data_IF_494039942508
#
_entry.id   IF_494039942508
#
_cell.length_a   1.000
_cell.length_b   1.000
_cell.length_c   1.000
_cell.angle_alpha   90.00
_cell.angle_beta   90.00
_cell.angle_gamma   90.00
#
_symmetry.space_group_name_H-M   'P 1'
#
loop_
_entity.id
_entity.type
_entity.pdbx_description
1 polymer ?
#
# COMPACT_ATOMS: atom_id res chain seq x y z
N UNK A 1 5.02 1.01 31.70
CA UNK A 1 5.21 0.00 31.25
C UNK A 1 6.46 -1.01 32.32
N UNK A 2 6.29 -2.19 32.72
CA UNK A 2 7.39 -3.01 32.68
C UNK A 2 8.71 -2.76 31.90
N UNK A 3 10.25 -2.48 33.11
CA UNK A 3 10.99 -3.06 31.64
C UNK A 3 10.55 -4.19 31.11
N UNK A 4 11.38 -4.44 29.73
CA UNK A 4 11.45 -5.83 28.83
C UNK A 4 12.87 -5.73 28.91
N UNK A 5 13.50 -7.05 29.58
CA UNK A 5 15.28 -7.31 29.40
C UNK A 5 14.98 -8.33 28.27
N UNK A 6 16.08 -8.15 27.27
CA UNK A 6 16.39 -9.49 26.42
C UNK A 6 17.66 -9.68 25.83
N UNK A 7 18.01 -10.36 25.39
CA UNK A 7 19.32 -10.44 24.29
C UNK A 7 19.27 -10.51 22.93
N UNK A 8 19.89 -9.93 21.50
CA UNK A 8 20.13 -9.98 20.53
C UNK A 8 21.60 -9.91 19.88
N UNK A 9 21.85 -11.10 18.56
CA UNK A 9 23.14 -10.90 18.68
C UNK A 9 23.32 -9.15 18.12
N UNK A 10 22.42 -8.75 17.61
CA UNK A 10 22.69 -7.00 17.24
C UNK A 10 22.38 -5.77 18.45
N UNK A 11 21.77 -6.28 19.46
CA UNK A 11 21.64 -5.51 20.18
C UNK A 11 22.37 -5.78 21.73
N UNK A 12 23.54 -6.89 21.26
CA UNK A 12 23.75 -7.53 22.90
C UNK A 12 22.80 -7.07 23.91
N UNK A 13 22.55 -7.38 25.38
CA UNK A 13 21.81 -7.80 26.04
C UNK A 13 21.04 -5.66 26.17
N UNK A 14 19.65 -5.99 25.92
CA UNK A 14 19.03 -5.11 26.25
C UNK A 14 17.83 -4.59 27.17
N UNK A 15 17.32 -3.73 27.57
CA UNK A 15 16.34 -3.33 28.33
C UNK A 15 15.35 -2.18 27.83
N UNK A 16 14.04 -2.65 26.93
CA UNK A 16 12.72 -1.61 26.46
C UNK A 16 12.54 -1.21 27.94
N UNK A 17 12.09 0.25 27.58
CA UNK A 17 11.40 0.87 29.07
C UNK A 17 10.55 1.73 28.12
N UNK A 18 9.46 2.43 28.76
CA UNK A 18 8.39 3.03 28.43
C UNK A 18 6.97 3.38 29.26
N UNK A 19 6.93 5.03 29.41
CA UNK A 19 6.15 5.88 29.87
C UNK A 19 4.83 5.74 29.10
N UNK A 20 3.70 5.43 29.03
CA UNK A 20 2.29 5.36 28.54
C UNK A 20 1.69 6.84 29.55
N UNK A 21 0.96 7.94 28.30
CA UNK A 21 0.70 8.93 28.80
C UNK A 21 -0.73 8.73 28.24
N UNK A 22 -1.58 8.25 29.25
CA UNK A 22 -3.02 8.05 28.57
C UNK A 22 -3.83 9.82 28.96
N UNK A 23 -4.18 10.18 27.88
CA UNK A 23 -4.75 11.15 27.99
C UNK A 23 -6.64 10.79 27.83
N UNK A 24 -7.01 10.03 26.82
CA UNK A 24 -8.18 9.75 26.56
C UNK A 24 -8.22 8.41 26.07
N UNK A 25 -9.33 7.30 26.11
CA UNK A 25 -9.46 5.86 25.18
C UNK A 25 -9.00 6.76 24.07
N UNK A 26 -8.87 7.95 23.07
CA UNK A 26 -9.08 8.06 21.73
C UNK A 26 -7.75 9.08 21.62
N UNK A 27 -6.99 9.19 22.62
CA UNK A 27 -5.33 9.62 22.32
C UNK A 27 -4.48 9.07 23.86
N UNK A 28 -3.51 7.91 22.90
CA UNK A 28 -2.37 7.25 23.34
C UNK A 28 -1.12 7.65 23.20
N UNK A 29 -0.61 7.85 23.87
CA UNK A 29 1.20 7.89 23.48
C UNK A 29 1.64 6.91 24.57
N UNK A 30 2.83 6.45 23.83
CA UNK A 30 4.23 5.96 24.69
C UNK A 30 5.45 6.69 24.31
N UNK A 31 5.84 7.04 25.42
CA UNK A 31 7.43 7.52 25.49
C UNK A 31 8.04 6.32 25.51
N UNK A 32 9.54 6.21 25.13
CA UNK A 32 10.42 5.19 24.83
C UNK A 32 11.57 5.61 25.45
N UNK A 33 12.03 4.75 25.83
CA UNK A 33 13.86 4.97 26.35
C UNK A 33 14.37 3.65 26.41
N UNK A 34 14.52 3.58 25.82
CA UNK A 34 15.44 2.10 25.17
C UNK A 34 16.85 1.95 25.79
N UNK A 35 17.85 0.55 26.44
CA UNK A 35 19.21 0.87 26.10
C UNK A 35 19.86 -0.41 25.43
N UNK A 36 20.34 -0.38 24.66
CA UNK A 36 20.88 -1.77 24.43
C UNK A 36 22.66 -1.44 24.54
N UNK A 37 23.61 -2.57 25.15
CA UNK A 37 24.53 -2.64 25.23
C UNK A 37 25.50 -2.53 23.75
N UNK A 38 25.10 -2.81 23.09
CA UNK A 38 26.06 -2.63 21.63
C UNK A 38 25.79 -1.07 21.03
N UNK A 39 24.64 -0.57 21.33
CA UNK A 39 23.71 0.46 20.49
C UNK A 39 23.38 1.73 21.11
N UNK A 40 23.56 1.57 22.45
CA UNK A 40 23.48 2.46 24.14
C UNK A 40 21.85 3.20 23.81
N UNK A 41 21.46 4.24 23.89
CA UNK A 41 20.35 4.70 24.39
C UNK A 41 19.52 5.31 22.92
N UNK A 42 17.98 4.35 22.82
CA UNK A 42 17.53 4.72 22.03
C UNK A 42 16.09 5.59 22.55
N UNK A 43 15.37 6.67 21.91
CA UNK A 43 14.28 7.40 22.39
C UNK A 43 13.36 7.41 21.36
N UNK A 44 12.19 7.35 21.32
CA UNK A 44 11.30 7.56 20.38
C UNK A 44 9.58 7.81 21.21
N UNK A 45 8.41 8.29 20.33
CA UNK A 45 7.04 8.48 20.85
C UNK A 45 6.24 7.68 19.92
N UNK A 46 5.35 6.73 20.54
CA UNK A 46 4.36 5.94 19.71
C UNK A 46 2.59 7.19 20.26
N UNK A 47 2.59 7.56 19.04
CA UNK A 47 0.74 8.06 19.04
C UNK A 47 -0.28 7.30 18.41
N UNK A 48 -0.92 6.90 19.69
CA UNK A 48 -2.17 6.32 18.79
C UNK A 48 -3.68 7.82 18.58
N UNK A 49 -4.03 7.73 17.71
CA UNK A 49 -5.39 9.09 17.67
C UNK A 49 -6.49 8.44 17.26
N UNK A 50 -7.24 8.85 17.80
CA UNK A 50 -8.79 8.38 17.14
C UNK A 50 -10.10 9.73 17.23
N UNK A 51 -10.62 10.23 16.37
CA UNK A 51 -11.10 11.75 15.93
C UNK A 51 -12.38 11.75 14.66
N UNK A 52 -12.97 13.15 15.19
CA UNK A 52 -14.26 12.58 13.83
C UNK A 52 -13.24 12.39 12.79
N UNK A 53 -12.07 13.52 12.38
CA UNK A 53 -11.19 13.52 11.18
C UNK A 53 -10.15 12.36 10.67
N UNK A 54 -10.84 10.83 11.70
CA UNK A 54 -10.27 9.58 11.45
C UNK A 54 -9.25 8.98 12.34
N UNK A 55 -8.67 8.42 12.25
CA UNK A 55 -7.71 7.60 13.30
C UNK A 55 -6.57 7.28 12.29
N UNK A 56 -5.62 7.30 13.63
CA UNK A 56 -4.33 7.03 12.90
C UNK A 56 -3.27 6.54 13.96
N UNK A 57 -1.97 6.38 13.50
CA UNK A 57 -0.91 5.89 14.44
C UNK A 57 0.40 6.67 13.91
N UNK A 58 1.35 7.44 14.91
CA UNK A 58 2.61 8.21 14.84
C UNK A 58 3.45 7.40 15.35
N UNK A 59 4.91 6.61 14.67
CA UNK A 59 5.72 6.19 15.70
C UNK A 59 7.22 6.82 15.14
N UNK A 60 8.14 7.26 16.16
CA UNK A 60 9.24 7.95 15.85
C UNK A 60 10.25 6.85 16.84
N UNK A 61 11.38 6.69 16.53
CA UNK A 61 12.49 6.59 17.54
C UNK A 61 13.54 6.68 17.03
N UNK A 62 14.49 7.30 17.40
CA UNK A 62 16.28 7.61 17.51
C UNK A 62 17.02 7.03 18.04
N UNK A 63 18.25 6.97 17.48
CA UNK A 63 19.46 6.01 18.06
C UNK A 63 20.72 6.62 17.52
N UNK A 64 21.45 7.15 18.70
CA UNK A 64 23.01 7.35 18.26
C UNK A 64 23.80 6.36 18.49
N UNK A 65 24.10 5.21 17.28
CA UNK A 65 24.55 4.16 17.69
C UNK A 65 25.96 4.12 18.27
N UNK A 66 26.08 3.44 19.62
CA UNK A 66 27.26 3.59 20.13
C UNK A 66 28.74 2.63 19.71
N UNK A 67 28.59 1.96 18.85
CA UNK A 67 29.58 1.06 18.19
C UNK A 67 29.69 1.54 16.65
N UNK A 68 28.67 2.03 16.20
CA UNK A 68 29.33 2.20 14.81
C UNK A 68 29.03 3.77 15.04
N UNK A 69 28.92 4.50 15.67
CA UNK A 69 28.31 6.48 15.47
C UNK A 69 27.62 7.07 14.73
N UNK A 70 26.74 5.75 14.16
CA UNK A 70 25.74 6.28 13.19
C UNK A 70 24.67 6.42 13.85
N UNK A 71 23.88 7.92 13.28
CA UNK A 71 22.51 8.09 13.79
C UNK A 71 21.50 7.55 13.45
N UNK A 72 20.51 6.72 13.62
CA UNK A 72 19.32 6.16 12.53
C UNK A 72 18.11 6.20 13.47
N UNK A 73 17.48 6.50 12.70
CA UNK A 73 15.73 7.14 13.02
C UNK A 73 14.65 6.71 12.16
N UNK A 74 13.43 6.20 12.58
CA UNK A 74 12.51 6.25 11.77
C UNK A 74 11.04 7.37 11.99
N UNK A 75 10.41 7.38 10.86
CA UNK A 75 9.35 8.44 11.35
C UNK A 75 8.19 7.76 10.21
N UNK A 76 6.93 7.20 11.10
CA UNK A 76 6.03 6.27 10.76
C UNK A 76 4.53 6.79 11.09
N UNK A 77 4.15 7.38 9.78
CA UNK A 77 2.72 7.86 10.38
C UNK A 77 2.01 7.01 9.31
N UNK A 78 0.41 6.49 10.14
CA UNK A 78 -0.40 5.52 9.45
C UNK A 78 -1.98 6.47 9.76
N UNK A 79 -2.72 6.67 8.60
CA UNK A 79 -3.77 7.55 9.12
C UNK A 79 -4.94 6.79 8.23
N UNK A 80 -6.14 6.77 8.84
CA UNK A 80 -7.38 6.52 7.87
C UNK A 80 -8.57 7.23 8.42
N UNK A 81 -9.54 7.68 7.51
CA UNK A 81 -10.80 8.52 7.57
C UNK A 81 -11.68 8.07 6.82
N UNK A 82 -12.42 7.65 6.78
CA UNK A 82 -14.08 8.04 6.48
C UNK A 82 -14.47 9.12 6.03
N UNK A 83 -14.21 9.35 5.05
CA UNK A 83 -14.57 11.14 4.66
C UNK A 83 -16.40 10.99 4.66
N UNK A 84 -16.49 10.25 4.07
CA UNK A 84 -18.26 9.86 3.74
C UNK A 84 -18.72 8.22 3.88
N UNK A 85 -19.35 7.84 3.99
CA UNK A 85 -20.27 6.67 3.89
C UNK A 85 -19.50 5.87 2.08
N UNK A 86 -19.03 6.62 1.25
CA UNK A 86 -18.57 6.30 0.40
C UNK A 86 -17.45 6.45 -0.14
N UNK A 87 -16.58 7.36 0.27
CA UNK A 87 -15.28 8.17 0.35
C UNK A 87 -14.17 7.43 1.53
N UNK A 88 -13.25 6.72 1.06
CA UNK A 88 -12.15 6.64 2.34
C UNK A 88 -10.65 7.02 1.71
N UNK A 89 -10.12 7.80 2.39
CA UNK A 89 -8.42 8.46 2.44
C UNK A 89 -7.74 7.44 3.69
N UNK A 90 -6.72 7.03 2.91
CA UNK A 90 -5.89 6.27 3.53
C UNK A 90 -4.07 6.47 3.40
N UNK A 91 -3.42 7.21 4.06
CA UNK A 91 -1.99 7.81 4.74
C UNK A 91 -0.93 6.91 4.75
N UNK A 92 -0.45 6.65 4.09
CA UNK A 92 1.00 5.61 4.66
C UNK A 92 1.92 6.65 4.72
N UNK A 93 2.90 6.96 5.82
CA UNK A 93 4.24 7.42 5.25
C UNK A 93 5.74 6.83 6.18
N UNK A 94 6.30 6.28 5.66
CA UNK A 94 7.16 5.50 6.15
C UNK A 94 8.68 5.79 5.97
N UNK A 95 9.57 7.08 6.31
CA UNK A 95 10.67 7.47 6.04
C UNK A 95 11.76 6.68 7.30
N UNK A 96 12.70 6.48 7.07
CA UNK A 96 13.85 5.40 7.72
C UNK A 96 14.99 6.21 7.22
N UNK A 97 16.42 5.83 8.03
CA UNK A 97 17.55 6.17 8.23
C UNK A 97 18.01 5.39 7.16
N UNK A 98 17.96 4.41 6.63
CA UNK A 98 18.28 3.05 6.49
C UNK A 98 17.03 1.66 6.16
N UNK A 99 17.64 1.27 5.06
CA UNK A 99 16.56 -0.10 4.96
C UNK A 99 16.62 -1.07 6.08
N UNK A 100 17.19 -1.32 6.79
CA UNK A 100 17.52 -2.19 8.14
C UNK A 100 16.98 -2.07 8.95
N UNK A 101 16.53 -0.27 9.15
CA UNK A 101 16.48 -0.26 10.36
C UNK A 101 15.03 -0.43 11.00
N UNK A 102 14.18 -1.28 10.39
CA UNK A 102 12.54 -1.62 10.93
C UNK A 102 13.05 -3.07 11.92
N UNK A 103 13.76 -3.72 10.64
CA UNK A 103 14.34 -5.16 11.15
C UNK A 103 14.90 -5.55 12.40
N UNK A 104 16.29 -4.40 12.07
CA UNK A 104 17.40 -4.48 13.28
C UNK A 104 16.54 -4.08 14.05
N UNK A 105 15.98 -2.90 14.41
CA UNK A 105 15.20 -2.64 16.21
C UNK A 105 13.80 -3.20 16.14
N UNK A 106 13.00 -3.80 15.45
CA UNK A 106 11.73 -4.19 15.67
C UNK A 106 11.15 -5.47 15.24
N UNK A 107 11.92 -6.01 14.21
CA UNK A 107 12.02 -7.52 13.63
C UNK A 107 10.77 -6.95 12.10
N UNK A 108 10.49 -6.10 12.02
CA UNK A 108 9.45 -5.68 11.27
C UNK A 108 10.00 -5.27 9.67
N UNK A 109 9.37 -5.80 8.28
CA UNK A 109 9.82 -5.13 6.87
C UNK A 109 9.33 -4.20 6.72
N UNK A 110 10.17 -3.19 6.59
CA UNK A 110 9.86 -2.14 5.27
C UNK A 110 8.41 -2.18 4.79
N UNK A 111 8.04 -1.29 4.43
CA UNK A 111 6.38 -0.91 3.53
C UNK A 111 6.50 0.64 2.77
N UNK A 112 6.06 0.43 1.38
CA UNK A 112 6.41 1.39 0.61
C UNK A 112 5.12 2.85 1.12
N UNK A 113 5.35 3.88 1.03
CA UNK A 113 4.56 4.84 1.13
C UNK A 113 3.48 5.17 0.35
N UNK A 114 2.55 5.56 0.69
CA UNK A 114 1.33 5.86 0.05
C UNK A 114 0.30 6.30 0.27
N UNK A 115 -0.24 7.36 -0.31
CA UNK A 115 -1.76 7.94 -0.06
C UNK A 115 -3.06 7.24 -1.46
N UNK A 116 -3.86 7.35 -0.65
CA UNK A 116 -4.97 6.71 -1.34
C UNK A 116 -5.90 7.10 -0.56
N UNK A 117 -6.83 7.49 -2.42
CA UNK A 117 -8.60 8.27 -1.71
C UNK A 117 -9.15 7.21 -2.90
N UNK A 118 -10.15 6.65 -1.86
CA UNK A 118 -11.07 5.57 -2.84
C UNK A 118 -12.75 6.36 -2.99
N UNK A 119 -13.93 6.07 -3.73
CA UNK A 119 -14.65 6.46 -3.86
C UNK A 119 -15.67 4.76 -4.47
N UNK A 120 -16.55 4.97 -3.66
CA UNK A 120 -17.49 3.42 -3.86
C UNK A 120 -19.07 4.17 -4.27
N UNK A 121 -19.65 4.22 -5.39
CA UNK A 121 -20.89 4.56 -5.67
C UNK A 121 -21.31 3.15 -6.19
N UNK A 122 -22.96 3.16 -6.90
CA UNK A 122 -23.38 2.39 -7.11
C UNK A 122 -23.04 1.52 -8.10
N UNK A 123 -22.67 0.23 -8.18
CA UNK A 123 -21.94 -0.59 -9.11
C UNK A 123 -20.80 0.17 -10.24
N UNK A 124 -20.06 1.23 -9.46
CA UNK A 124 -19.11 1.76 -9.63
C UNK A 124 -17.71 1.84 -8.58
N UNK A 125 -16.60 1.89 -9.05
CA UNK A 125 -15.51 2.39 -8.00
C UNK A 125 -14.84 3.01 -8.57
N UNK A 126 -14.18 4.07 -8.03
CA UNK A 126 -12.80 4.80 -8.55
C UNK A 126 -11.52 4.89 -7.63
N UNK A 127 -10.64 4.58 -7.89
CA UNK A 127 -9.30 4.90 -6.33
C UNK A 127 -8.57 5.66 -7.62
N UNK A 128 -7.86 6.62 -6.28
CA UNK A 128 -6.85 7.42 -6.78
C UNK A 128 -5.66 6.99 -5.68
N UNK A 129 -4.27 6.64 -6.50
CA UNK A 129 -3.10 6.15 -5.47
C UNK A 129 -2.15 7.11 -5.91
N UNK A 130 -1.10 7.55 -4.91
CA UNK A 130 0.50 8.08 -5.11
C UNK A 130 0.73 7.33 -4.57
N UNK A 131 1.56 6.66 -5.10
CA UNK A 131 3.07 5.70 -4.37
C UNK A 131 4.44 6.33 -4.63
N UNK A 132 4.82 7.48 -3.95
CA UNK A 132 6.09 8.28 -4.26
C UNK A 132 7.25 7.42 -3.58
N UNK A 133 8.65 7.39 -4.12
CA UNK A 133 10.06 7.04 -2.91
C UNK A 133 10.32 8.02 -2.07
N UNK A 134 10.28 7.64 -1.15
CA UNK A 134 10.41 8.31 0.11
C UNK A 134 11.70 8.27 0.63
N UNK A 135 12.20 7.32 0.92
CA UNK A 135 13.58 7.05 1.19
C UNK A 135 14.37 7.04 -0.13
N UNK A 136 15.02 7.71 -0.94
CA UNK A 136 15.42 7.71 -2.07
C UNK A 136 17.31 7.25 -1.97
N UNK A 137 17.52 6.88 -0.79
CA UNK A 137 18.95 6.36 -0.69
C UNK A 137 19.11 4.62 -0.78
N UNK A 138 17.78 3.86 -0.56
CA UNK A 138 17.68 2.45 -0.83
C UNK A 138 16.42 2.24 -1.60
N UNK A 139 15.60 3.42 -1.83
CA UNK A 139 14.75 2.54 -2.86
C UNK A 139 14.98 3.07 -3.95
N UNK A 140 16.60 2.73 -4.28
CA UNK A 140 16.60 3.00 -5.75
C UNK A 140 16.14 2.49 -6.94
N UNK A 141 16.07 2.25 -8.04
CA UNK A 141 14.86 1.81 -9.12
C UNK A 141 13.57 1.70 -8.59
N UNK A 142 12.99 2.33 -7.82
CA UNK A 142 11.80 2.02 -7.29
C UNK A 142 10.90 2.74 -8.43
N UNK A 143 9.83 2.46 -8.76
CA UNK A 143 8.96 3.04 -9.74
C UNK A 143 7.80 3.88 -9.22
N UNK A 144 8.04 4.93 -8.75
CA UNK A 144 6.49 5.35 -8.09
C UNK A 144 5.26 5.54 -9.25
N UNK A 145 4.53 5.79 -8.45
CA UNK A 145 3.17 5.87 -9.17
C UNK A 145 2.64 6.90 -8.56
N UNK A 146 2.30 8.09 -9.66
CA UNK A 146 2.06 9.43 -9.42
C UNK A 146 1.49 10.00 -10.13
N UNK A 147 0.51 10.25 -10.31
CA UNK A 147 -0.37 9.56 -9.85
C UNK A 147 -1.31 8.07 -10.45
N UNK A 148 -1.68 7.08 -9.71
CA UNK A 148 -2.43 5.71 -10.23
C UNK A 148 -4.20 6.60 -10.41
N UNK A 149 -4.99 6.09 -11.29
CA UNK A 149 -6.20 6.39 -10.81
C UNK A 149 -6.81 4.98 -11.79
N UNK A 150 -7.54 3.91 -11.55
CA UNK A 150 -8.65 3.33 -11.29
C UNK A 150 -9.80 3.66 -11.46
N UNK A 151 -10.81 3.25 -12.42
CA UNK A 151 -12.39 2.90 -12.45
C UNK A 151 -12.46 1.55 -12.75
N UNK A 152 -13.34 1.14 -11.79
CA UNK A 152 -13.91 -0.73 -11.69
C UNK A 152 -16.04 -0.43 -11.82
N UNK A 153 -16.39 -1.07 -13.35
CA UNK A 153 -17.56 -1.11 -12.68
C UNK A 153 -18.25 -2.49 -12.31
N UNK A 154 -19.28 -2.63 -12.05
CA UNK A 154 -19.53 -4.22 -11.86
C UNK A 154 -20.25 -4.66 -13.03
N UNK A 155 -19.78 -6.32 -12.81
CA UNK A 155 -20.34 -6.81 -13.81
C UNK A 155 -21.51 -6.68 -14.14
N UNK A 156 -22.15 -5.89 -15.06
CA UNK A 156 -23.77 -6.15 -15.28
C UNK A 156 -24.30 -6.89 -16.34
N UNK A 157 -25.74 -7.66 -16.12
CA UNK A 157 -26.21 -8.49 -17.38
C UNK A 157 -26.61 -7.63 -18.49
N UNK A 158 -26.43 -8.23 -19.67
CA UNK A 158 -26.88 -7.47 -20.78
C UNK A 158 -28.51 -7.66 -20.90
N UNK A 159 -29.01 -7.17 -21.16
CA UNK A 159 -31.09 -7.29 -21.36
C UNK A 159 -31.30 -8.62 -20.70
N UNK A 160 -31.72 -9.15 -21.36
CA UNK A 160 -32.69 -10.69 -20.91
C UNK A 160 -31.42 -11.96 -21.47
N UNK A 161 -30.42 -11.38 -21.34
CA UNK A 161 -29.54 -12.41 -22.89
C UNK A 161 -29.12 -13.34 -20.67
N UNK A 162 -28.15 -14.32 -20.61
CA UNK A 162 -27.19 -14.70 -19.45
C UNK A 162 -25.88 -14.24 -19.62
N UNK A 163 -25.32 -13.05 -20.59
CA UNK A 163 -24.05 -12.76 -20.57
C UNK A 163 -23.78 -11.52 -19.51
N UNK A 164 -22.59 -11.49 -19.02
CA UNK A 164 -22.30 -10.18 -18.15
C UNK A 164 -21.00 -9.84 -18.37
N UNK A 165 -21.45 -8.19 -18.93
CA UNK A 165 -20.37 -7.02 -19.04
C UNK A 165 -19.44 -6.62 -17.98
N UNK A 166 -18.36 -6.74 -18.13
CA UNK A 166 -17.20 -6.42 -17.22
C UNK A 166 -16.06 -5.09 -17.98
N UNK A 167 -15.86 -4.28 -17.02
CA UNK A 167 -15.56 -3.27 -17.35
C UNK A 167 -14.48 -2.35 -16.54
N UNK A 168 -12.90 -2.11 -17.00
CA UNK A 168 -12.45 -1.15 -16.19
C UNK A 168 -11.48 -0.32 -17.04
N UNK A 169 -10.78 0.76 -16.13
CA UNK A 169 -9.82 1.34 -17.05
C UNK A 169 -8.90 2.11 -15.76
N UNK A 170 -7.61 1.66 -16.29
CA UNK A 170 -6.64 2.89 -14.95
C UNK A 170 -5.62 3.51 -16.01
N UNK A 171 -5.13 5.08 -15.72
CA UNK A 171 -4.52 5.49 -16.09
C UNK A 171 -3.27 5.53 -14.99
N UNK A 172 -1.91 5.42 -15.26
CA UNK A 172 -1.15 5.55 -14.51
C UNK A 172 0.60 6.43 -14.86
N UNK A 173 0.71 7.08 -14.07
CA UNK A 173 1.87 7.86 -14.81
C UNK A 173 2.83 7.24 -13.47
N UNK A 174 3.63 6.43 -14.28
CA UNK A 174 5.14 5.63 -13.90
C UNK A 174 6.07 6.59 -13.70
N UNK A 175 7.02 7.10 -12.84
CA UNK A 175 7.97 7.53 -12.64
C UNK A 175 8.77 6.72 -12.13
N UNK A 176 10.86 6.64 -12.56
CA UNK A 176 11.75 6.44 -12.10
C UNK A 176 12.97 7.34 -12.52
N UNK A 177 13.62 7.74 -11.35
CA UNK A 177 14.13 8.56 -11.44
C UNK A 177 14.45 10.13 -12.54
N UNK A 178 14.72 9.83 -13.31
CA UNK A 178 14.07 11.01 -14.84
C UNK A 178 13.59 10.87 -16.10
N UNK A 179 12.70 9.44 -15.95
CA UNK A 179 11.88 8.72 -17.20
C UNK A 179 10.58 8.89 -16.13
N UNK A 180 9.68 9.42 -17.05
CA UNK A 180 8.30 8.95 -16.90
C UNK A 180 7.92 8.34 -17.99
N UNK A 181 6.53 7.10 -17.39
CA UNK A 181 5.72 6.77 -18.70
C UNK A 181 4.65 6.95 -17.98
N UNK A 182 3.36 7.33 -18.94
CA UNK A 182 2.22 7.58 -18.84
C UNK A 182 1.27 6.23 -19.34
N UNK A 183 0.43 5.59 -18.94
CA UNK A 183 -0.12 4.48 -19.82
C UNK A 183 -1.52 4.24 -18.89
N UNK A 184 -2.38 4.22 -20.06
CA UNK A 184 -3.31 4.00 -19.79
C UNK A 184 -3.87 2.38 -20.10
N UNK A 185 -4.72 1.93 -19.46
CA UNK A 185 -5.04 0.47 -19.55
C UNK A 185 -6.27 0.31 -19.18
N UNK A 186 -7.14 -0.39 -20.51
CA UNK A 186 -8.96 -0.48 -20.59
C UNK A 186 -8.72 -1.53 -20.65
N UNK A 187 -9.81 -2.28 -19.92
CA UNK A 187 -10.53 -3.55 -20.16
C UNK A 187 -11.82 -4.02 -20.44
N UNK A 188 -12.51 -5.25 -21.22
CA UNK A 188 -14.18 -4.94 -21.46
C UNK A 188 -13.95 -6.79 -21.39
N UNK A 189 -14.49 -7.64 -20.93
CA UNK A 189 -14.73 -8.53 -20.63
C UNK A 189 -16.33 -9.03 -20.43
N UNK A 190 -16.50 -10.12 -21.34
CA UNK A 190 -17.83 -10.84 -21.81
C UNK A 190 -18.07 -12.18 -21.22
N UNK A 191 -18.80 -12.34 -20.08
CA UNK A 191 -18.98 -14.08 -19.30
C UNK A 191 -20.13 -14.46 -19.64
N UNK A 192 -20.72 -15.53 -19.45
CA UNK A 192 -21.69 -16.25 -19.02
C UNK A 192 -21.74 -17.88 -18.26
N UNK A 193 -22.06 -17.28 -16.89
CA UNK A 193 -21.82 -18.39 -15.78
C UNK A 193 -22.81 -19.28 -16.21
N UNK A 194 -22.69 -20.59 -16.27
CA UNK A 194 -23.65 -21.57 -16.01
C UNK A 194 -23.42 -23.13 -15.17
N UNK A 195 -24.22 -23.31 -14.69
CA UNK A 195 -23.78 -24.46 -14.08
C UNK A 195 -24.31 -26.20 -14.74
N UNK A 196 -23.28 -26.79 -15.28
CA UNK A 196 -23.07 -28.02 -15.44
C UNK A 196 -23.30 -29.03 -14.61
N UNK A 197 -23.76 -30.24 -14.78
CA UNK A 197 -24.09 -31.54 -14.08
C UNK A 197 -24.26 -31.05 -12.29
N UNK A 198 -25.12 -30.67 -12.45
CA UNK A 198 -25.62 -29.82 -11.16
C UNK A 198 -24.62 -29.22 -10.07
N UNK A 199 -23.32 -29.75 -10.20
CA UNK A 199 -22.40 -29.55 -9.04
C UNK A 199 -21.01 -28.60 -9.49
N UNK A 200 -20.97 -28.37 -10.99
CA UNK A 200 -20.06 -27.71 -11.42
C UNK A 200 -20.68 -26.43 -11.72
N UNK A 201 -19.74 -24.79 -11.51
CA UNK A 201 -20.31 -23.45 -11.64
C UNK A 201 -19.58 -23.01 -12.76
N UNK A 202 -19.33 -22.93 -13.91
CA UNK A 202 -18.74 -22.81 -15.22
C UNK A 202 -18.69 -20.72 -15.05
N UNK A 203 -17.56 -20.56 -15.42
CA UNK A 203 -17.79 -19.03 -15.72
C UNK A 203 -16.86 -18.88 -17.02
N UNK A 204 -16.79 -19.09 -18.51
CA UNK A 204 -15.97 -18.74 -19.47
C UNK A 204 -16.48 -17.25 -19.54
N UNK A 205 -14.97 -16.70 -19.63
CA UNK A 205 -14.71 -15.22 -20.14
C UNK A 205 -14.16 -14.97 -21.37
N UNK A 206 -14.66 -14.02 -22.59
CA UNK A 206 -13.76 -13.67 -23.26
C UNK A 206 -13.65 -12.42 -22.89
N UNK A 207 -12.52 -11.93 -23.17
CA UNK A 207 -11.82 -10.22 -23.01
C UNK A 207 -10.89 -9.84 -23.84
N UNK A 208 -10.92 -8.21 -23.68
CA UNK A 208 -9.69 -7.89 -24.24
C UNK A 208 -9.20 -6.33 -23.56
N UNK A 209 -7.69 -6.53 -23.38
CA UNK A 209 -7.05 -5.39 -23.09
C UNK A 209 -6.45 -4.65 -24.07
N UNK A 210 -7.14 -3.22 -23.96
CA UNK A 210 -6.55 -2.13 -24.71
C UNK A 210 -5.34 -1.25 -23.74
N UNK A 211 -4.22 -1.03 -24.19
CA UNK A 211 -3.00 -0.24 -23.54
C UNK A 211 -2.55 0.76 -24.87
N UNK A 212 -2.32 1.92 -24.02
CA UNK A 212 -1.71 2.67 -24.16
C UNK A 212 -0.50 3.43 -23.93
N UNK A 213 0.57 4.15 -24.15
CA UNK A 213 1.61 4.61 -23.61
C UNK A 213 2.16 5.74 -24.64
N UNK A 214 2.28 6.21 -22.98
CA UNK A 214 3.32 7.96 -23.87
C UNK A 214 4.67 7.71 -23.00
N UNK A 215 5.76 8.08 -23.60
CA UNK A 215 6.99 7.99 -23.10
C UNK A 215 7.93 8.89 -23.49
N UNK A 216 9.14 9.31 -22.84
CA UNK A 216 10.51 9.84 -23.14
C UNK A 216 11.40 8.84 -23.92
N UNK A 217 11.95 8.93 -24.88
CA UNK A 217 13.11 7.97 -25.69
C UNK A 217 13.96 9.32 -26.48
N UNK A 218 15.45 9.08 -26.33
CA UNK A 218 16.32 9.73 -26.50
C UNK A 218 15.57 11.39 -26.72
N UNK A 219 15.27 11.70 -25.80
CA UNK A 219 14.45 13.13 -25.80
C UNK A 219 13.48 13.61 -26.54
N UNK A 220 12.85 12.55 -27.15
CA UNK A 220 11.47 12.71 -28.19
C UNK A 220 10.25 12.05 -27.40
N UNK A 221 9.66 12.44 -27.45
CA UNK A 221 8.01 12.09 -26.80
C UNK A 221 7.31 10.92 -28.07
N UNK A 222 7.32 10.19 -27.63
CA UNK A 222 6.95 8.69 -28.10
C UNK A 222 6.06 7.98 -27.45
N UNK A 223 4.57 7.47 -28.46
CA UNK A 223 3.48 6.80 -28.11
C UNK A 223 3.79 4.83 -28.84
N UNK A 224 2.53 4.24 -27.95
CA UNK A 224 2.80 2.72 -28.27
C UNK A 224 1.44 2.50 -27.62
N UNK A 225 1.21 1.67 -28.56
CA UNK A 225 -0.57 0.87 -28.16
C UNK A 225 -0.10 -0.83 -28.32
N UNK A 226 -0.95 -1.84 -27.42
CA UNK A 226 -0.79 -3.05 -27.32
C UNK A 226 -2.56 -3.76 -27.18
N UNK A 227 -2.91 -4.24 -28.00
CA UNK A 227 -4.17 -5.06 -27.78
C UNK A 227 -3.84 -6.01 -27.13
N UNK A 228 -4.20 -6.94 -26.55
CA UNK A 228 -4.83 -8.47 -25.35
C UNK A 228 -5.55 -9.12 -25.47
N UNK A 229 -6.26 -9.77 -26.73
CA UNK A 229 -7.14 -10.34 -26.43
C UNK A 229 -6.66 -12.10 -25.46
N UNK A 230 -8.48 -12.56 -24.71
CA UNK A 230 -7.92 -13.42 -23.56
C UNK A 230 -9.17 -13.85 -23.31
N UNK A 231 -8.82 -15.55 -22.99
CA UNK A 231 -10.26 -16.38 -22.63
C UNK A 231 -9.79 -16.80 -21.25
N UNK A 232 -10.68 -16.99 -20.64
CA UNK A 232 -10.52 -17.49 -19.09
C UNK A 232 -11.08 -18.69 -18.56
N UNK A 233 -11.51 -19.47 -18.29
CA UNK A 233 -12.34 -20.43 -17.57
C UNK A 233 -12.57 -20.43 -16.31
N UNK A 234 -13.53 -20.08 -15.51
CA UNK A 234 -13.70 -19.95 -14.04
C UNK A 234 -14.34 -21.17 -13.41
N UNK A 235 -13.87 -22.32 -13.04
CA UNK A 235 -14.16 -23.27 -12.03
C UNK A 235 -14.51 -23.33 -10.17
N UNK A 236 -16.07 -23.60 -10.35
CA UNK A 236 -16.19 -23.15 -8.52
C UNK A 236 -16.42 -24.62 -8.21
N UNK A 237 -16.08 -25.07 -6.94
CA UNK A 237 -16.84 -26.32 -6.61
C UNK A 237 -17.81 -25.61 -5.78
N UNK A 238 -19.05 -26.08 -6.08
CA UNK A 238 -20.04 -26.27 -4.29
C UNK A 238 -19.82 -27.08 -4.19
N UNK A 239 -19.07 -27.51 -2.94
CA UNK A 239 -19.66 -28.85 -2.30
C UNK A 239 -20.94 -28.23 -1.62
N UNK A 240 -21.88 -29.17 -1.83
CA UNK A 240 -23.45 -29.08 -0.81
C UNK A 240 -23.07 -30.27 -0.02
#
# INVERSE_FOLDING_TARGET
MLPNPGYSDFSGWYVQTGYYFYSSARFQAKLKLDYREKKGWGEGLDVFYESKAGEGEINTYYVKEADTKEERWTLRLRHRHSLSKSIDLKVRLDRLSDKNFLDDYFGEEYKTSYLYLGHRGSGYNVAVLAEPSVNPDFERGFIERLPQIRQSLEPRRLGKSGFYLGQAAEVTNFRKEDKNIVRADSFLDLSYPFTALKYFRLRPKLGYHLFRYWYTKDHKKEEGYRGMPYQELGLFFGIG
#
